data_IF_145179457616
#
_entry.id   IF_145179457616
#
_cell.length_a   1.000
_cell.length_b   1.000
_cell.length_c   1.000
_cell.angle_alpha   90.00
_cell.angle_beta   90.00
_cell.angle_gamma   90.00
#
_symmetry.space_group_name_H-M   'P 1'
#
loop_
_entity.id
_entity.type
_entity.pdbx_description
1 polymer ?
#
# COMPACT_ATOMS: atom_id res chain seq x y z
N UNK A 1 18.37 -1.30 -0.04
CA UNK A 1 18.57 -0.05 0.90
C UNK A 1 18.01 0.34 1.88
N UNK A 2 18.07 0.55 2.67
CA UNK A 2 17.40 0.91 4.23
C UNK A 2 16.22 2.00 4.56
N UNK A 3 14.80 1.26 4.43
CA UNK A 3 14.13 2.23 4.00
C UNK A 3 14.18 3.87 4.97
N UNK A 4 14.67 4.36 5.86
CA UNK A 4 14.70 5.38 6.49
C UNK A 4 15.30 6.20 5.69
N UNK A 5 16.13 5.87 4.83
CA UNK A 5 17.42 7.08 3.73
C UNK A 5 16.19 7.81 3.16
N UNK A 6 15.31 7.81 2.51
CA UNK A 6 14.40 9.03 1.42
C UNK A 6 14.16 9.70 1.98
N UNK A 7 13.66 9.81 3.47
CA UNK A 7 12.80 10.99 3.57
C UNK A 7 14.07 11.92 4.33
N UNK A 8 15.17 10.99 5.03
CA UNK A 8 16.61 11.95 4.90
C UNK A 8 17.40 12.97 3.13
N UNK A 9 17.10 12.26 2.59
CA UNK A 9 17.81 12.75 1.14
C UNK A 9 16.82 14.22 0.41
N UNK A 10 15.65 14.46 1.03
CA UNK A 10 14.32 15.02 0.69
C UNK A 10 13.75 15.91 1.89
N UNK A 11 14.42 16.30 2.83
CA UNK A 11 14.46 16.80 4.04
C UNK A 11 14.56 18.10 4.09
N UNK A 12 13.77 18.94 3.50
CA UNK A 12 13.68 20.80 3.52
C UNK A 12 14.04 21.02 1.84
N UNK A 13 14.18 20.06 0.96
CA UNK A 13 14.22 20.25 -0.40
C UNK A 13 12.59 20.48 -1.14
N UNK A 14 12.05 20.00 -0.14
CA UNK A 14 10.50 19.29 -1.31
C UNK A 14 9.93 20.58 0.02
N UNK A 15 9.16 22.15 -0.70
CA UNK A 15 8.53 22.84 0.57
C UNK A 15 7.07 22.23 0.87
N UNK A 16 6.47 22.78 1.45
CA UNK A 16 5.11 22.42 2.03
C UNK A 16 4.04 22.12 0.77
N UNK A 17 4.18 23.24 -0.36
CA UNK A 17 3.25 23.51 -1.43
C UNK A 17 3.89 22.38 -2.53
N UNK A 18 4.85 22.18 -2.56
CA UNK A 18 5.33 21.08 -3.29
C UNK A 18 4.72 19.76 -3.05
N UNK A 19 5.29 19.70 -1.61
CA UNK A 19 4.99 18.24 -1.28
C UNK A 19 2.94 17.98 -1.50
N UNK A 20 2.33 19.23 -1.22
CA UNK A 20 0.70 19.12 -1.35
C UNK A 20 0.49 18.98 -2.88
N UNK A 21 1.32 19.48 -4.06
CA UNK A 21 0.92 19.59 -5.41
C UNK A 21 1.04 17.81 -5.89
N UNK A 22 2.82 17.21 -5.23
CA UNK A 22 2.61 16.17 -5.43
C UNK A 22 1.98 15.06 -4.48
N UNK A 23 1.46 15.47 -3.15
CA UNK A 23 0.41 14.76 -2.96
C UNK A 23 -1.13 14.61 -3.68
N UNK A 24 -1.58 15.54 -4.75
CA UNK A 24 -3.05 15.37 -5.03
C UNK A 24 -2.49 15.42 -6.62
N UNK A 25 -1.01 15.33 -6.87
CA UNK A 25 -0.57 14.86 -8.75
C UNK A 25 -0.75 13.60 -8.18
N UNK A 26 -0.40 12.72 -7.35
CA UNK A 26 0.10 11.01 -6.99
C UNK A 26 -1.69 10.51 -6.81
N UNK A 27 -1.98 10.89 -6.28
CA UNK A 27 -3.81 11.16 -6.04
C UNK A 27 -4.86 11.10 -7.19
N UNK A 28 -4.36 12.31 -8.37
CA UNK A 28 -5.11 11.93 -9.52
C UNK A 28 -4.90 10.88 -10.30
N UNK A 29 -3.31 10.45 -10.55
CA UNK A 29 -2.97 9.52 -11.39
C UNK A 29 -3.08 8.23 -10.73
N UNK A 30 -3.58 7.77 -9.27
CA UNK A 30 -4.09 6.40 -9.34
C UNK A 30 -5.46 6.65 -9.55
N UNK A 31 -6.60 7.92 -9.18
CA UNK A 31 -7.72 7.40 -9.63
C UNK A 31 -7.90 7.46 -10.82
N UNK A 32 -6.81 8.20 -11.76
CA UNK A 32 -7.16 8.04 -13.33
C UNK A 32 -6.46 7.42 -14.36
N UNK A 33 -5.11 7.07 -13.72
CA UNK A 33 -3.97 6.55 -14.35
C UNK A 33 -3.58 6.98 -15.34
N UNK A 34 -3.71 8.57 -15.74
CA UNK A 34 -3.57 9.22 -16.62
C UNK A 34 -2.42 10.56 -16.35
N UNK A 35 -1.98 10.85 -17.27
CA UNK A 35 -0.82 12.23 -16.64
C UNK A 35 -1.47 13.56 -16.30
N UNK A 36 -1.40 13.83 -15.32
CA UNK A 36 -1.91 15.03 -14.77
C UNK A 36 -1.57 16.49 -14.92
N UNK A 37 -2.25 17.14 -15.91
CA UNK A 37 -2.29 18.66 -16.19
C UNK A 37 -1.80 19.69 -15.24
N UNK A 38 -1.26 20.61 -15.22
CA UNK A 38 -1.04 21.73 -14.65
C UNK A 38 -1.86 22.63 -14.32
N UNK A 39 -2.76 22.89 -15.29
CA UNK A 39 -4.18 23.35 -14.97
C UNK A 39 -5.03 22.41 -14.48
N UNK A 40 -5.08 21.44 -14.91
CA UNK A 40 -5.98 20.03 -13.48
C UNK A 40 -5.44 20.37 -12.23
N UNK A 41 -4.76 20.36 -11.65
CA UNK A 41 -4.51 20.42 -10.67
C UNK A 41 -4.70 21.94 -9.82
N UNK A 42 -4.47 23.04 -10.92
CA UNK A 42 -4.88 24.56 -10.19
C UNK A 42 -6.42 25.02 -10.53
N UNK A 43 -6.79 23.78 -10.85
CA UNK A 43 -8.43 24.37 -10.57
C UNK A 43 -8.82 23.58 -9.76
N UNK A 44 -8.16 22.73 -8.90
CA UNK A 44 -8.46 22.43 -7.48
C UNK A 44 -8.67 23.09 -6.47
N UNK A 45 -9.89 23.38 -5.84
CA UNK A 45 -10.09 24.56 -4.57
C UNK A 45 -8.72 24.59 -3.82
N UNK A 46 -8.53 23.37 -3.40
CA UNK A 46 -7.20 23.70 -2.04
C UNK A 46 -5.95 23.72 -2.59
N UNK A 47 -5.39 24.02 -3.94
CA UNK A 47 -4.30 24.59 -4.60
C UNK A 47 -4.23 26.06 -4.80
N UNK A 48 -5.26 26.96 -4.61
CA UNK A 48 -5.08 28.14 -4.17
C UNK A 48 -4.16 29.48 -5.53
N UNK A 49 -3.92 28.42 -6.23
CA UNK A 49 -2.72 29.37 -6.84
C UNK A 49 -2.66 29.50 -8.82
N UNK A 50 -2.35 30.09 -9.44
CA UNK A 50 -2.62 30.44 -10.95
C UNK A 50 -1.62 29.03 -11.13
N UNK A 51 -1.91 28.27 -12.37
CA UNK A 51 -1.59 27.18 -13.19
C UNK A 51 -0.01 27.61 -13.67
N UNK A 52 0.24 28.67 -13.72
CA UNK A 52 1.56 29.45 -14.00
C UNK A 52 2.79 28.85 -12.81
N UNK A 53 2.14 29.19 -11.33
CA UNK A 53 2.44 28.62 -9.92
C UNK A 53 2.61 27.19 -10.54
N UNK A 54 1.92 26.74 -10.64
CA UNK A 54 1.46 25.07 -10.65
C UNK A 54 2.79 24.64 -11.26
N UNK A 55 2.46 25.03 -12.72
CA UNK A 55 3.78 24.70 -13.27
C UNK A 55 5.12 24.31 -13.24
N UNK A 56 5.62 25.84 -12.08
CA UNK A 56 7.02 26.13 -11.91
C UNK A 56 7.08 24.94 -11.22
N UNK A 57 6.32 24.79 -10.21
CA UNK A 57 6.81 23.71 -9.08
C UNK A 57 6.47 22.60 -9.47
N UNK A 58 5.71 22.23 -10.69
CA UNK A 58 5.92 20.55 -11.37
C UNK A 58 7.51 20.55 -11.81
N UNK A 59 8.03 21.79 -12.60
CA UNK A 59 9.67 21.47 -13.01
C UNK A 59 10.66 21.44 -11.46
N UNK A 60 10.26 21.93 -11.18
CA UNK A 60 10.99 21.43 -9.15
C UNK A 60 11.33 20.24 -9.26
N UNK A 61 9.75 19.65 -9.03
CA UNK A 61 9.77 18.13 -8.66
C UNK A 61 9.86 17.41 -9.75
N UNK A 62 9.88 17.91 -10.78
CA UNK A 62 11.14 17.06 -12.17
C UNK A 62 11.88 17.20 -12.11
N UNK A 63 12.94 18.26 -11.91
CA UNK A 63 14.45 18.45 -11.54
C UNK A 63 14.37 17.59 -10.17
N UNK A 64 14.10 17.37 -9.86
CA UNK A 64 14.00 16.52 -7.77
C UNK A 64 13.96 15.12 -8.47
N UNK A 65 14.05 14.40 -9.83
CA UNK A 65 13.07 13.58 -10.15
C UNK A 65 11.90 12.64 -9.63
N UNK A 66 11.21 13.57 -8.96
CA UNK A 66 9.71 13.24 -8.38
C UNK A 66 8.48 12.76 -9.45
N UNK A 67 8.61 13.88 -10.29
CA UNK A 67 7.50 13.53 -11.48
C UNK A 67 8.23 13.90 -12.57
N UNK A 68 7.86 13.08 -13.63
CA UNK A 68 8.33 13.03 -15.00
C UNK A 68 7.32 13.29 -16.09
N UNK A 69 7.56 13.88 -17.51
CA UNK A 69 6.62 14.01 -18.53
C UNK A 69 6.68 12.73 -19.34
N UNK A 70 5.60 12.15 -19.61
CA UNK A 70 6.00 11.21 -20.50
C UNK A 70 6.33 11.38 -21.69
N UNK A 71 5.50 12.63 -22.54
CA UNK A 71 5.68 13.30 -23.53
C UNK A 71 5.72 14.61 -23.58
N UNK A 72 6.25 14.89 -24.54
CA UNK A 72 6.27 16.59 -24.47
C UNK A 72 5.13 17.79 -24.19
N UNK A 73 4.09 17.05 -24.96
CA UNK A 73 2.44 17.47 -24.60
C UNK A 73 1.56 17.09 -23.21
N UNK A 74 2.39 16.26 -22.79
CA UNK A 74 1.17 15.24 -21.91
C UNK A 74 1.94 16.07 -20.90
N UNK A 75 0.74 15.82 -19.27
CA UNK A 75 1.48 16.51 -18.17
C UNK A 75 2.10 15.63 -17.38
N UNK A 76 2.12 15.36 -16.21
CA UNK A 76 3.29 15.37 -15.14
C UNK A 76 2.78 13.47 -15.28
N UNK A 77 3.89 12.88 -15.05
CA UNK A 77 3.08 11.52 -13.92
C UNK A 77 4.19 11.42 -13.06
N UNK A 78 3.94 10.66 -11.71
CA UNK A 78 5.20 10.36 -10.84
C UNK A 78 5.98 9.63 -11.38
N UNK A 79 7.52 9.27 -10.85
CA UNK A 79 8.68 8.75 -10.86
C UNK A 79 8.00 7.52 -9.60
N UNK A 80 8.35 6.28 -9.71
CA UNK A 80 8.80 5.29 -8.52
C UNK A 80 9.51 6.08 -7.73
N UNK A 81 10.45 7.10 -7.19
CA UNK A 81 10.55 7.89 -6.52
C UNK A 81 9.72 9.20 -5.45
N UNK A 82 8.90 9.11 -6.44
CA UNK A 82 7.52 10.32 -6.25
C UNK A 82 6.78 9.64 -5.75
N UNK A 83 6.23 8.32 -6.03
CA UNK A 83 5.37 7.30 -5.38
C UNK A 83 6.08 6.69 -4.01
N UNK A 84 7.45 6.77 -3.75
CA UNK A 84 7.79 6.20 -2.50
C UNK A 84 7.73 7.57 -1.75
N UNK A 85 8.45 8.52 -2.28
CA UNK A 85 7.91 9.72 -1.59
C UNK A 85 6.91 10.05 -1.06
N UNK A 86 5.48 9.94 -1.51
CA UNK A 86 4.45 9.82 -1.37
C UNK A 86 3.75 8.73 -0.01
N UNK A 87 3.87 7.77 -0.49
CA UNK A 87 3.59 6.50 0.45
C UNK A 87 4.58 6.79 1.98
N UNK A 88 5.78 6.99 1.98
CA UNK A 88 6.12 7.66 3.39
C UNK A 88 6.39 8.48 3.81
N UNK A 89 5.74 9.88 3.21
CA UNK A 89 5.91 11.13 4.12
C UNK A 89 4.38 12.06 3.72
N UNK A 90 3.82 11.64 2.60
CA UNK A 90 2.70 12.68 2.34
C UNK A 90 1.30 11.91 2.89
N UNK A 91 0.99 9.99 2.42
CA UNK A 91 0.09 9.66 2.83
C UNK A 91 -0.31 9.55 4.29
N UNK A 92 -1.36 10.09 4.19
CA UNK A 92 -2.30 9.87 5.48
C UNK A 92 -3.42 8.25 6.01
N UNK A 93 -2.69 7.43 6.43
CA UNK A 93 -3.58 6.54 6.54
C UNK A 93 -4.64 6.81 7.66
N UNK A 94 -5.99 6.93 7.19
CA UNK A 94 -6.60 6.67 8.26
C UNK A 94 -6.80 5.27 9.17
N UNK A 95 -6.50 5.66 9.99
CA UNK A 95 -6.98 3.88 11.12
C UNK A 95 -8.83 3.92 10.61
N UNK A 96 -8.92 2.02 11.30
CA UNK A 96 -9.86 1.76 10.43
C UNK A 96 -10.80 2.03 11.43
N UNK A 97 -12.37 2.46 11.51
CA UNK A 97 -13.22 2.81 12.61
C UNK A 97 -13.51 1.08 13.11
N UNK A 98 -14.12 1.44 14.23
CA UNK A 98 -14.16 0.32 15.02
C UNK A 98 -15.14 -0.94 14.54
N UNK A 99 -15.99 0.07 13.75
CA UNK A 99 -17.19 -0.84 13.53
C UNK A 99 -17.26 -1.48 12.04
N UNK A 100 -15.88 -0.92 11.65
CA UNK A 100 -14.68 -1.97 10.28
C UNK A 100 -14.27 -2.89 10.64
N UNK A 101 -13.61 -2.89 12.12
CA UNK A 101 -12.99 -3.93 12.48
C UNK A 101 -13.89 -4.93 13.04
N UNK A 102 -14.95 -5.11 13.81
CA UNK A 102 -16.02 -6.08 13.97
C UNK A 102 -16.50 -6.40 13.38
N UNK A 103 -16.87 -5.93 11.88
CA UNK A 103 -17.36 -6.79 10.94
C UNK A 103 -16.45 -7.60 10.27
N UNK A 104 -15.12 -6.97 9.67
CA UNK A 104 -13.98 -8.07 9.38
C UNK A 104 -13.54 -9.06 10.34
N UNK A 105 -13.61 -9.24 12.39
CA UNK A 105 -13.63 -9.77 12.95
C UNK A 105 -14.50 -11.00 12.77
N UNK A 106 -15.50 -10.69 12.77
CA UNK A 106 -17.30 -11.25 12.20
C UNK A 106 -16.90 -12.24 10.84
N UNK A 107 -16.55 -12.08 10.33
CA UNK A 107 -16.10 -12.68 9.00
C UNK A 107 -15.08 -14.06 8.79
N UNK A 108 -13.58 -13.29 10.05
CA UNK A 108 -12.85 -13.94 9.76
C UNK A 108 -12.94 -14.94 11.14
N UNK A 109 -13.98 -16.28 10.92
CA UNK A 109 -13.99 -16.99 12.30
C UNK A 109 -13.15 -18.12 12.82
N UNK A 110 -12.68 -18.23 14.14
CA UNK A 110 -11.37 -18.87 14.69
C UNK A 110 -12.01 -20.34 14.22
N UNK A 111 -13.41 -20.52 14.15
CA UNK A 111 -13.15 -21.82 13.86
C UNK A 111 -13.75 -22.18 12.20
N UNK A 112 -13.16 -21.29 11.26
CA UNK A 112 -12.82 -22.03 9.96
C UNK A 112 -11.93 -23.45 9.79
N UNK A 113 -11.71 -23.87 8.58
CA UNK A 113 -10.88 -24.48 8.21
C UNK A 113 -9.78 -23.26 7.86
N UNK A 114 -8.49 -24.03 7.93
CA UNK A 114 -7.69 -23.31 6.89
C UNK A 114 -8.00 -22.57 5.56
N UNK A 115 -8.67 -23.58 4.67
CA UNK A 115 -8.71 -23.17 3.06
C UNK A 115 -9.82 -22.31 3.31
N UNK A 116 -10.58 -22.38 4.10
CA UNK A 116 -11.83 -21.72 4.22
C UNK A 116 -11.46 -20.03 4.85
N UNK A 117 -10.62 -19.61 5.63
CA UNK A 117 -9.57 -18.69 5.96
C UNK A 117 -9.61 -18.05 4.99
N UNK A 118 -8.57 -19.11 4.35
CA UNK A 118 -7.81 -18.49 3.12
C UNK A 118 -9.03 -18.00 1.39
N UNK A 119 -10.03 -18.29 1.69
CA UNK A 119 -11.05 -17.81 0.76
C UNK A 119 -11.45 -17.33 1.18
N UNK A 120 -12.12 -16.16 2.22
CA UNK A 120 -12.68 -15.56 3.15
C UNK A 120 -11.70 -14.36 3.12
N UNK A 121 -10.53 -14.09 3.69
CA UNK A 121 -9.16 -13.45 3.53
C UNK A 121 -9.16 -12.93 1.88
N UNK A 122 -9.15 -13.46 1.05
CA UNK A 122 -8.82 -13.64 -0.42
C UNK A 122 -9.77 -12.94 -0.98
N UNK A 123 -11.49 -13.35 -0.55
CA UNK A 123 -12.44 -12.52 -1.10
C UNK A 123 -12.38 -10.95 -0.20
N UNK A 124 -12.65 -10.72 0.94
CA UNK A 124 -12.53 -9.75 1.75
C UNK A 124 -11.29 -8.47 0.85
N UNK A 125 -10.36 -9.14 0.54
CA UNK A 125 -8.91 -8.64 0.09
C UNK A 125 -9.17 -7.80 -1.03
N UNK A 126 -9.64 -8.73 -2.20
CA UNK A 126 -10.34 -8.61 -3.32
C UNK A 126 -11.36 -7.05 -3.27
N UNK A 127 -12.41 -7.51 -2.14
CA UNK A 127 -13.13 -6.27 -2.19
C UNK A 127 -12.63 -5.28 -1.92
N UNK A 128 -11.32 -4.92 -1.16
CA UNK A 128 -11.31 -3.67 0.04
C UNK A 128 -10.53 -2.89 -1.14
N UNK A 129 -9.60 -4.06 -2.04
CA UNK A 129 -8.94 -3.57 -3.20
C UNK A 129 -9.35 -3.37 -4.52
N UNK A 130 -10.90 -3.34 -4.64
CA UNK A 130 -11.13 -3.57 -6.40
C UNK A 130 -10.27 -4.56 -7.08
N UNK A 131 -9.27 -5.15 -6.80
CA UNK A 131 -8.12 -5.90 -7.19
C UNK A 131 -8.49 -7.55 -7.03
N UNK A 132 -8.30 -8.29 -8.21
CA UNK A 132 -8.26 -9.75 -8.17
C UNK A 132 -6.83 -10.01 -6.97
N UNK A 133 -7.59 -11.14 -5.84
CA UNK A 133 -6.32 -11.53 -5.08
C UNK A 133 -5.99 -12.55 -5.24
N UNK A 134 -4.58 -13.62 -5.00
CA UNK A 134 -4.77 -15.01 -4.96
C UNK A 134 -3.59 -15.13 -4.28
N UNK A 135 -3.71 -15.85 -3.29
CA UNK A 135 -3.19 -16.27 -2.04
C UNK A 135 -2.93 -18.09 -2.48
N UNK A 136 -1.78 -18.02 -2.30
CA UNK A 136 -0.60 -19.17 -2.52
C UNK A 136 -0.49 -19.83 -0.48
N UNK A 137 -0.09 -21.12 -0.69
CA UNK A 137 0.30 -21.65 0.44
C UNK A 137 1.03 -22.77 -0.14
N UNK A 138 2.02 -22.91 0.73
CA UNK A 138 3.20 -23.83 0.45
C UNK A 138 2.74 -25.35 0.51
N UNK A 139 2.79 -26.19 -0.16
CA UNK A 139 2.27 -27.95 0.10
C UNK A 139 2.80 -27.88 1.17
N UNK A 140 2.41 -28.04 2.38
CA UNK A 140 2.50 -29.09 3.39
C UNK A 140 3.13 -30.68 2.65
N UNK A 141 4.43 -31.21 2.60
CA UNK A 141 4.21 -32.27 2.67
C UNK A 141 3.72 -33.30 3.39
N UNK A 142 2.75 -33.72 3.01
CA UNK A 142 2.12 -34.81 3.72
C UNK A 142 2.60 -35.49 5.01
N UNK A 143 3.45 -35.26 6.11
CA UNK A 143 3.85 -36.45 7.15
C UNK A 143 3.00 -36.76 7.18
N UNK A 144 2.84 -38.46 6.93
CA UNK A 144 2.22 -39.48 7.20
C UNK A 144 3.03 -39.96 8.48
N UNK A 145 2.13 -39.68 9.31
CA UNK A 145 2.22 -40.51 10.60
C UNK A 145 2.37 -42.36 10.22
N UNK A 146 3.39 -42.98 10.43
CA UNK A 146 4.13 -43.93 10.08
C UNK A 146 3.56 -45.02 11.59
N UNK A 147 3.93 -44.65 12.85
CA UNK A 147 3.51 -45.02 13.52
C UNK A 147 3.58 -44.53 15.01
N UNK A 148 2.89 -44.65 15.74
CA UNK A 148 2.57 -43.98 16.78
C UNK A 148 2.83 -44.91 18.35
N UNK A 149 4.02 -45.12 19.48
CA UNK A 149 4.04 -46.10 20.56
C UNK A 149 4.08 -45.30 21.70
N UNK A 150 3.04 -45.96 22.69
CA UNK A 150 2.93 -45.44 24.07
C UNK A 150 3.53 -46.59 25.32
N UNK A 151 4.98 -46.06 25.11
CA UNK A 151 5.58 -46.12 26.85
C UNK A 151 5.55 -46.14 27.96
N UNK A 152 5.11 -46.80 28.93
CA UNK A 152 4.72 -46.36 29.85
C UNK A 152 6.15 -45.98 30.68
N UNK A 153 6.42 -45.09 31.60
CA UNK A 153 7.45 -45.11 32.28
C UNK A 153 7.23 -45.08 33.38
N UNK A 154 6.05 -44.17 34.16
CA UNK A 154 5.60 -44.87 35.64
C UNK A 154 3.84 -44.91 35.64
N UNK A 155 3.65 -44.76 36.97
CA UNK A 155 2.47 -44.69 36.77
C UNK A 155 1.61 -43.58 36.30
N UNK A 156 2.15 -42.45 35.81
CA UNK A 156 1.57 -41.04 36.04
C UNK A 156 2.36 -40.53 34.40
N UNK A 157 3.43 -41.00 34.10
CA UNK A 157 3.78 -40.88 32.82
C UNK A 157 3.67 -41.70 31.75
N UNK A 158 3.59 -41.21 30.19
CA UNK A 158 3.71 -41.92 28.99
C UNK A 158 4.45 -41.22 28.52
N UNK A 159 5.66 -41.97 27.86
CA UNK A 159 6.28 -41.17 26.62
C UNK A 159 5.75 -41.60 24.96
N UNK A 160 5.11 -40.72 24.44
CA UNK A 160 4.95 -40.76 23.24
C UNK A 160 6.36 -40.80 22.12
N UNK A 161 6.13 -41.66 21.54
CA UNK A 161 7.12 -41.92 20.37
C UNK A 161 6.55 -42.10 18.75
#
# INVERSE_FOLDING_TARGET
MSDSNINKAFDGEVDPRAQQLLKLLVEHYISDGTPVASKALAMLPQVGVSSATVRNVMGDLEALGLVRSPHTSAGKVPTHLGLRFFVDTLLSVEPWQQDQIEELQSELNPNMTPSELLATASDMLSQFTQMTCLITTPRKNQVSLRQLEFLRLDERRILVI
#
